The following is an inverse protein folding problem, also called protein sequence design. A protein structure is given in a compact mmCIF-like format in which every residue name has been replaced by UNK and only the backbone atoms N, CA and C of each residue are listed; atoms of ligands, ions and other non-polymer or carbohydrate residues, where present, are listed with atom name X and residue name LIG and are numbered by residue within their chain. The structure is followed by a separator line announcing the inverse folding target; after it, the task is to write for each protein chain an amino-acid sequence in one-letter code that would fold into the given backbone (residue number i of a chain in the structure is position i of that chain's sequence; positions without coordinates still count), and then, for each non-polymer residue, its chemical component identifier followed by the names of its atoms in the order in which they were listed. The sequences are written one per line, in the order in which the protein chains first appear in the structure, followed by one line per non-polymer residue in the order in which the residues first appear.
data_IF_278244778505
#
_entry.id   IF_278244778505
#
_cell.length_a   1.000
_cell.length_b   1.000
_cell.length_c   1.000
_cell.angle_alpha   90.00
_cell.angle_beta   90.00
_cell.angle_gamma   90.00
#
_symmetry.space_group_name_H-M   'P 1'
#
loop_
_entity.id
_entity.type
_entity.pdbx_description
1 polymer ?
#
# COMPACT_ATOMS: atom_id res chain seq x y z
N UNK A 1 29.26 7.60 -8.56
CA UNK A 1 28.71 8.70 -7.91
C UNK A 1 26.89 8.42 -8.34
N UNK A 2 26.24 8.10 -6.95
CA UNK A 2 24.70 8.21 -7.61
C UNK A 2 24.25 9.42 -7.59
N UNK A 3 22.84 9.45 -8.73
CA UNK A 3 22.74 10.60 -9.35
C UNK A 3 21.39 10.56 -8.29
N UNK A 4 21.52 12.26 -7.74
CA UNK A 4 20.55 12.55 -6.62
C UNK A 4 19.22 12.62 -7.37
N UNK A 5 18.07 11.83 -7.41
CA UNK A 5 16.88 11.89 -7.83
C UNK A 5 16.48 13.29 -8.21
N UNK A 6 15.25 13.70 -8.81
CA UNK A 6 14.59 15.01 -8.50
C UNK A 6 14.17 15.34 -6.75
N UNK A 7 14.70 16.17 -6.39
CA UNK A 7 14.57 16.99 -4.82
C UNK A 7 13.40 16.69 -4.20
N UNK A 8 13.21 15.86 -3.19
CA UNK A 8 11.97 15.78 -2.89
C UNK A 8 11.38 16.66 -1.85
N UNK A 9 10.85 17.43 -2.72
CA UNK A 9 10.58 19.23 -2.20
C UNK A 9 9.69 18.96 -0.82
N UNK A 10 9.24 17.63 -0.28
CA UNK A 10 8.92 16.99 0.89
C UNK A 10 9.59 16.81 2.14
N UNK A 11 10.86 17.50 2.05
CA UNK A 11 11.27 17.20 3.17
C UNK A 11 11.38 18.74 3.77
N UNK A 12 10.17 18.90 4.86
CA UNK A 12 10.54 20.44 5.57
C UNK A 12 11.54 19.77 6.72
N UNK A 13 12.65 20.55 6.30
CA UNK A 13 13.79 20.79 7.09
C UNK A 13 13.36 21.83 8.59
N UNK A 14 13.15 20.88 9.40
CA UNK A 14 12.88 21.63 11.15
C UNK A 14 14.94 23.26 10.70
N UNK A 15 14.24 24.02 11.45
CA UNK A 15 15.18 25.40 11.82
C UNK A 15 16.49 24.16 13.05
N UNK A 16 16.12 23.11 13.43
CA UNK A 16 17.73 22.45 13.92
C UNK A 16 17.82 21.10 13.14
N UNK A 17 17.77 21.08 11.57
CA UNK A 17 17.97 20.24 10.91
C UNK A 17 17.36 18.58 10.82
N UNK A 18 16.87 18.42 11.90
CA UNK A 18 15.76 17.15 11.83
C UNK A 18 14.71 16.95 10.47
N UNK A 19 14.39 15.99 10.43
CA UNK A 19 14.26 15.40 9.08
C UNK A 19 12.77 14.90 9.33
N UNK A 20 11.42 15.79 9.60
CA UNK A 20 10.40 15.60 9.39
C UNK A 20 9.45 14.72 8.13
N UNK A 21 9.18 13.89 7.91
CA UNK A 21 8.65 13.43 7.18
C UNK A 21 7.12 14.28 6.66
N UNK A 22 7.08 14.65 5.28
CA UNK A 22 5.68 15.73 5.24
C UNK A 22 4.13 14.88 4.98
N UNK A 23 3.44 15.36 5.53
CA UNK A 23 2.12 15.03 5.34
C UNK A 23 1.66 15.02 4.05
N UNK A 24 1.26 13.71 3.40
CA UNK A 24 1.42 13.80 2.35
C UNK A 24 0.05 12.49 1.97
N UNK A 25 -1.31 12.48 2.31
CA UNK A 25 -2.40 11.69 2.21
C UNK A 25 -2.73 11.77 0.69
N UNK A 26 -3.82 10.49 0.83
CA UNK A 26 -4.28 10.75 -0.97
C UNK A 26 -3.38 9.90 -1.84
N UNK A 27 -3.83 9.76 -3.03
CA UNK A 27 -3.15 9.10 -3.78
C UNK A 27 -1.72 9.27 -4.43
N UNK A 28 -1.06 7.76 -4.62
CA UNK A 28 0.48 7.68 -5.03
C UNK A 28 0.67 6.71 -6.31
N UNK A 29 1.68 7.37 -6.89
CA UNK A 29 2.11 6.67 -8.09
C UNK A 29 3.27 6.51 -8.25
N UNK A 30 3.76 5.10 -8.11
CA UNK A 30 5.84 5.63 -7.82
C UNK A 30 6.22 5.39 -9.27
N UNK A 31 6.94 5.60 -9.63
CA UNK A 31 7.74 4.94 -11.49
C UNK A 31 8.20 3.49 -11.31
N UNK A 32 8.46 2.77 -9.75
CA UNK A 32 8.68 1.79 -9.98
C UNK A 32 6.74 0.91 -9.67
N UNK A 33 6.05 1.66 -9.52
CA UNK A 33 4.43 0.81 -9.60
C UNK A 33 3.95 1.04 -10.59
N UNK A 34 4.41 2.21 -11.28
CA UNK A 34 4.16 2.15 -13.25
C UNK A 34 4.66 0.80 -13.71
N UNK A 35 6.03 0.93 -13.82
CA UNK A 35 6.79 -0.27 -14.53
C UNK A 35 6.41 -1.15 -13.96
N UNK A 36 5.86 -1.89 -12.44
CA UNK A 36 5.39 -2.96 -12.24
C UNK A 36 3.95 -3.62 -13.21
N UNK A 37 3.35 -2.22 -13.36
CA UNK A 37 1.89 -2.22 -13.56
C UNK A 37 1.95 -2.90 -15.39
N UNK A 38 2.50 -1.83 -15.99
CA UNK A 38 3.34 -2.09 -17.13
C UNK A 38 3.37 -3.64 -18.21
N UNK A 39 4.28 -4.51 -17.05
CA UNK A 39 4.90 -5.41 -16.99
C UNK A 39 3.63 -6.57 -16.89
N UNK A 40 2.73 -6.46 -15.68
CA UNK A 40 1.81 -7.12 -15.54
C UNK A 40 0.61 -7.06 -16.74
N UNK A 41 0.05 -6.10 -16.55
CA UNK A 41 -0.94 -5.54 -17.93
C UNK A 41 -0.19 -6.49 -19.58
N UNK A 42 0.92 -5.54 -19.72
CA UNK A 42 1.91 -6.80 -20.70
C UNK A 42 1.15 -8.17 -21.16
N UNK A 43 1.46 -8.95 -19.70
CA UNK A 43 1.20 -10.11 -19.26
C UNK A 43 0.00 -10.70 -19.46
N UNK A 44 -0.97 -10.08 -18.14
CA UNK A 44 -2.27 -10.31 -19.01
C UNK A 44 -2.67 -9.93 -20.20
N UNK A 45 -2.37 -8.95 -21.16
CA UNK A 45 -2.45 -9.51 -22.57
C UNK A 45 -2.61 -10.46 -23.20
N UNK A 46 -1.09 -10.78 -23.38
CA UNK A 46 -0.46 -11.80 -23.56
C UNK A 46 -1.31 -12.90 -23.12
N UNK A 47 -1.33 -13.70 -21.97
CA UNK A 47 -2.38 -14.57 -21.44
C UNK A 47 -3.62 -14.48 -22.18
N UNK A 48 -4.27 -13.36 -22.44
CA UNK A 48 -5.56 -13.03 -22.96
C UNK A 48 -5.67 -13.81 -24.58
N UNK A 49 -4.59 -13.04 -25.58
CA UNK A 49 -4.45 -13.68 -26.89
C UNK A 49 -4.20 -15.19 -26.77
N UNK A 50 -3.73 -15.76 -25.69
CA UNK A 50 -3.46 -17.30 -25.87
C UNK A 50 -4.76 -18.37 -25.73
N UNK A 51 -5.42 -17.30 -25.10
CA UNK A 51 -6.68 -17.76 -24.63
C UNK A 51 -6.80 -18.58 -23.14
N UNK A 52 -6.00 -18.66 -22.26
CA UNK A 52 -5.93 -19.15 -20.96
C UNK A 52 -6.48 -18.59 -19.41
N UNK A 53 -6.50 -19.33 -18.90
CA UNK A 53 -7.68 -18.64 -17.39
C UNK A 53 -6.44 -17.60 -16.39
N UNK A 54 -4.71 -18.23 -16.99
CA UNK A 54 -3.86 -17.84 -16.36
C UNK A 54 -4.29 -16.06 -16.36
N UNK A 55 -5.24 -15.48 -17.46
CA UNK A 55 -5.11 -13.96 -17.42
C UNK A 55 -6.22 -13.60 -16.53
N UNK A 56 -6.79 -14.41 -15.80
CA UNK A 56 -7.44 -13.91 -14.42
C UNK A 56 -6.74 -13.44 -13.20
N UNK A 57 -5.93 -15.34 -12.80
CA UNK A 57 -5.07 -14.97 -11.96
C UNK A 57 -3.80 -14.27 -12.33
N UNK A 58 -3.75 -13.55 -13.70
CA UNK A 58 -2.11 -12.35 -12.97
C UNK A 58 -3.61 -10.85 -12.99
N UNK A 59 -4.47 -11.53 -13.72
CA UNK A 59 -4.97 -9.59 -13.41
C UNK A 59 -5.26 -9.16 -12.17
N UNK A 60 -6.23 -10.59 -11.48
CA UNK A 60 -7.05 -10.15 -9.99
C UNK A 60 -5.93 -9.77 -9.31
N UNK A 61 -4.87 -10.11 -8.60
CA UNK A 61 -3.66 -9.30 -7.58
C UNK A 61 -2.78 -8.15 -8.62
N UNK A 62 -2.88 -8.11 -9.41
CA UNK A 62 -2.48 -6.72 -10.03
C UNK A 62 -3.29 -5.58 -9.72
N UNK A 63 -4.32 -5.94 -9.97
CA UNK A 63 -5.30 -5.19 -9.90
C UNK A 63 -5.58 -4.81 -8.47
N UNK A 64 -5.76 -5.53 -7.22
CA UNK A 64 -5.63 -5.79 -5.80
C UNK A 64 -4.54 -4.67 -5.26
N UNK A 65 -3.03 -5.40 -5.74
CA UNK A 65 -2.12 -4.60 -5.54
C UNK A 65 -1.73 -2.96 -5.96
N UNK A 66 -2.81 -3.01 -6.78
CA UNK A 66 -2.59 -1.55 -7.48
C UNK A 66 -3.51 -0.65 -6.58
N UNK A 67 -4.72 -1.19 -6.14
CA UNK A 67 -5.93 -1.19 -4.92
C UNK A 67 -4.91 -0.24 -3.63
N UNK A 68 -3.77 -1.65 -3.29
CA UNK A 68 -3.89 -1.62 -2.12
C UNK A 68 -2.80 -0.48 -1.82
N UNK A 69 -1.40 -0.28 -2.70
CA UNK A 69 -0.11 0.50 -2.86
C UNK A 69 -0.63 1.69 -3.22
N UNK A 70 -1.51 2.08 -4.18
CA UNK A 70 -1.55 3.44 -5.19
C UNK A 70 -2.86 4.32 -4.35
N UNK A 71 -3.94 3.65 -3.91
CA UNK A 71 -5.02 3.90 -4.22
C UNK A 71 -6.02 3.96 -2.08
N UNK A 72 -5.23 2.92 -1.52
CA UNK A 72 -5.96 3.34 -0.10
C UNK A 72 -4.59 3.26 0.82
N UNK A 73 -3.68 3.09 0.02
CA UNK A 73 -2.31 2.70 0.79
C UNK A 73 -2.12 1.45 2.09
N UNK A 74 -2.79 0.79 2.00
CA UNK A 74 -2.64 -0.58 3.12
C UNK A 74 -1.26 -0.38 3.36
N UNK A 75 -1.19 -0.71 5.10
CA UNK A 75 -0.22 -1.59 5.52
C UNK A 75 0.50 -2.70 5.09
N UNK A 76 1.60 -3.29 4.77
CA UNK A 76 2.11 -4.45 4.33
C UNK A 76 1.76 -5.44 4.71
N UNK A 77 1.18 -5.86 5.91
CA UNK A 77 1.00 -6.87 6.78
C UNK A 77 -0.61 -7.41 6.35
N UNK A 78 -1.13 -6.28 6.42
CA UNK A 78 -2.42 -7.19 5.95
C UNK A 78 -2.57 -7.12 4.39
N UNK A 79 -1.71 -6.51 3.70
CA UNK A 79 -0.98 -6.98 1.99
C UNK A 79 -0.69 -8.56 1.82
N UNK A 80 0.00 -8.80 2.64
CA UNK A 80 0.57 -10.32 2.84
C UNK A 80 -0.51 -11.13 3.33
N UNK A 81 -1.25 -10.68 3.90
CA UNK A 81 -2.70 -11.73 4.76
C UNK A 81 -3.39 -12.00 3.15
N UNK A 82 -3.74 -11.07 2.42
CA UNK A 82 -4.30 -11.34 1.51
C UNK A 82 -3.85 -11.85 0.53
N UNK A 83 -2.68 -11.66 -0.04
CA UNK A 83 -2.31 -12.64 -0.72
C UNK A 83 -1.88 -14.11 -0.69
N UNK A 84 -1.88 -14.47 0.86
CA UNK A 84 -1.83 -15.26 1.08
C UNK A 84 -2.60 -16.30 0.93
N UNK A 85 -4.70 -15.37 1.57
CA UNK A 85 -5.37 -16.09 1.40
C UNK A 85 -5.96 -16.12 -0.04
N UNK A 86 -5.02 -15.30 -1.10
CA UNK A 86 -5.36 -15.64 -2.61
C UNK A 86 -4.91 -16.57 -3.47
N UNK A 87 -3.81 -16.97 -2.58
CA UNK A 87 -2.77 -18.17 -3.19
C UNK A 87 -3.62 -19.23 -2.88
N UNK A 88 -4.45 -19.62 -1.42
CA UNK A 88 -4.85 -20.39 -1.22
C UNK A 88 -6.18 -20.63 -1.92
N UNK A 89 -7.43 -19.73 -2.13
CA UNK A 89 -8.20 -19.94 -3.22
C UNK A 89 -7.57 -20.03 -4.17
N UNK A 90 -6.67 -19.74 -5.05
CA UNK A 90 -6.16 -20.29 -6.64
C UNK A 90 -5.89 -21.73 -6.67
N UNK A 91 -5.06 -22.35 -5.36
CA UNK A 91 -5.01 -23.64 -5.22
C UNK A 91 -6.18 -24.47 -5.00
N UNK A 92 -7.09 -24.24 -4.44
CA UNK A 92 -8.32 -24.50 -3.76
C UNK A 92 -9.08 -24.58 -5.48
N UNK A 93 -9.58 -23.59 -6.13
CA UNK A 93 -9.85 -23.78 -7.37
C UNK A 93 -9.52 -24.47 -8.25
N UNK A 94 -8.01 -24.26 -8.29
CA UNK A 94 -7.32 -25.29 -9.67
C UNK A 94 -7.51 -26.55 -8.82
N UNK A 95 -7.47 -27.36 -7.73
CA UNK A 95 -7.88 -28.79 -7.32
C UNK A 95 -9.23 -29.42 -7.18
N UNK A 96 -10.16 -27.80 -7.02
CA UNK A 96 -11.47 -28.93 -7.36
C UNK A 96 -12.53 -28.38 -8.61
N UNK A 97 -11.60 -27.83 -9.41
CA UNK A 97 -11.89 -27.34 -11.13
C UNK A 97 -13.22 -26.24 -10.56
N UNK A 98 -13.22 -25.28 -9.78
CA UNK A 98 -14.36 -24.45 -9.38
C UNK A 98 -14.20 -23.49 -10.77
N UNK A 99 -15.52 -22.79 -11.32
CA UNK A 99 -15.61 -21.71 -11.87
C UNK A 99 -14.51 -20.50 -11.33
N UNK A 100 -14.12 -19.80 -12.48
CA UNK A 100 -12.96 -18.84 -12.39
C UNK A 100 -13.57 -17.46 -11.61
N UNK A 101 -14.70 -17.77 -11.48
CA UNK A 101 -15.88 -16.76 -11.28
C UNK A 101 -16.04 -16.33 -9.97
N UNK A 102 -15.58 -18.15 -9.36
CA UNK A 102 -15.16 -18.17 -7.78
C UNK A 102 -14.20 -17.63 -7.45
N UNK A 103 -13.05 -17.55 -8.03
CA UNK A 103 -11.57 -17.03 -7.45
C UNK A 103 -12.05 -15.80 -7.53
N UNK A 104 -12.13 -15.20 -8.26
CA UNK A 104 -12.43 -13.91 -8.99
C UNK A 104 -13.30 -12.63 -7.31
N UNK A 105 -14.33 -13.44 -7.53
CA UNK A 105 -15.30 -12.89 -5.97
C UNK A 105 -14.83 -13.87 -4.95
N UNK A 106 -14.63 -13.94 -4.74
CA UNK A 106 -13.64 -14.40 -3.46
C UNK A 106 -12.15 -13.59 -2.96
N UNK A 107 -11.43 -13.50 -4.06
CA UNK A 107 -10.29 -12.27 -3.46
C UNK A 107 -10.61 -11.19 -3.87
N UNK A 108 -11.82 -10.70 -4.58
CA UNK A 108 -12.28 -9.37 -5.04
C UNK A 108 -13.15 -9.23 -2.95
N UNK A 109 -13.77 -9.87 -2.61
CA UNK A 109 -14.40 -9.67 -1.06
C UNK A 109 -13.56 -9.83 -0.36
N UNK A 110 -12.15 -10.87 -0.47
CA UNK A 110 -11.14 -10.80 1.03
C UNK A 110 -10.38 -9.47 1.07
N UNK A 111 -10.28 -8.68 -0.60
CA UNK A 111 -9.56 -7.46 -0.79
C UNK A 111 -10.40 -6.63 -0.25
N UNK A 112 -11.69 -6.58 -0.28
CA UNK A 112 -12.80 -5.42 -0.16
C UNK A 112 -12.77 -5.50 1.28
N UNK A 113 -12.73 -6.61 2.10
CA UNK A 113 -12.88 -6.83 3.69
C UNK A 113 -11.28 -6.22 3.92
N UNK A 114 -10.40 -6.19 3.42
CA UNK A 114 -8.81 -5.88 4.04
C UNK A 114 -9.00 -4.43 3.70
N UNK A 115 -9.39 -3.84 3.21
CA UNK A 115 -9.82 -2.27 2.49
C UNK A 115 -10.50 -1.79 3.88
N UNK A 116 -11.45 -1.95 3.88
CA UNK A 116 -12.81 -2.07 4.95
C UNK A 116 -12.02 -1.57 6.75
N UNK A 117 -11.06 -2.87 6.59
CA UNK A 117 -10.59 -2.41 8.16
C UNK A 117 -9.95 -1.59 7.88
N UNK A 118 -8.58 -1.63 7.17
CA UNK A 118 -7.62 -0.92 7.29
C UNK A 118 -8.04 1.01 6.93
N UNK A 119 -9.49 1.22 6.38
CA UNK A 119 -9.65 2.45 6.49
C UNK A 119 -10.29 3.26 7.50
N UNK A 120 -10.08 1.90 8.65
CA UNK A 120 -10.77 2.42 9.66
C UNK A 120 -10.10 2.56 10.95
N UNK A 121 -8.63 2.66 10.63
CA UNK A 121 -7.31 2.47 11.20
C UNK A 121 -7.04 4.34 11.32
N UNK A 122 -6.30 4.79 12.42
CA UNK A 122 -6.30 6.28 12.84
C UNK A 122 -4.94 6.24 11.83
N UNK A 123 -4.29 5.66 11.49
CA UNK A 123 -3.21 5.76 10.53
C UNK A 123 -3.30 5.90 9.01
N UNK A 124 -4.71 5.39 8.83
CA UNK A 124 -5.18 5.87 6.79
C UNK A 124 -5.67 6.78 6.56
N UNK A 125 -4.44 6.94 5.14
CA UNK A 125 -4.15 8.09 4.36
C UNK A 125 -4.54 8.21 3.41
N UNK A 126 -5.19 6.62 2.97
CA UNK A 126 -5.25 6.77 1.13
C UNK A 126 -6.33 8.05 0.26
N UNK A 127 -6.90 7.66 -0.27
CA UNK A 127 -7.91 8.34 -1.12
C UNK A 127 -8.96 8.58 -0.06
N UNK A 128 -9.69 9.33 -0.25
CA UNK A 128 -10.72 9.95 0.96
C UNK A 128 -10.45 10.07 2.31
N UNK A 129 -9.48 10.03 2.30
CA UNK A 129 -8.81 10.06 3.76
C UNK A 129 -10.05 11.10 4.83
N UNK A 130 -10.36 12.21 4.20
CA UNK A 130 -11.28 13.29 4.57
C UNK A 130 -12.25 12.61 5.37
N UNK A 131 -12.79 11.62 4.94
CA UNK A 131 -14.30 11.14 4.67
C UNK A 131 -13.85 10.16 5.86
N UNK A 132 -12.59 9.09 5.81
CA UNK A 132 -13.44 7.94 6.60
C UNK A 132 -11.88 8.54 7.86
N UNK A 133 -11.44 9.25 8.01
CA UNK A 133 -10.14 9.57 8.96
C UNK A 133 -10.31 11.02 9.09
N UNK A 134 -11.25 11.68 9.57
CA UNK A 134 -11.18 13.21 9.59
C UNK A 134 -9.83 13.62 10.57
N UNK A 135 -9.38 13.07 11.67
CA UNK A 135 -8.81 13.29 12.69
C UNK A 135 -7.44 13.36 11.92
N UNK A 136 -7.15 12.49 10.83
CA UNK A 136 -5.51 11.93 10.40
C UNK A 136 -4.30 13.37 10.58
N UNK A 137 -4.63 14.75 10.30
CA UNK A 137 -3.87 15.64 10.45
C UNK A 137 -3.59 15.84 11.63
N UNK A 138 -4.29 16.18 13.33
CA UNK A 138 -4.36 15.69 14.63
C UNK A 138 -3.33 14.56 14.80
N UNK A 139 -3.61 13.64 14.37
CA UNK A 139 -3.12 12.14 14.46
C UNK A 139 -1.28 12.29 14.18
N UNK A 140 -1.32 13.02 12.87
CA UNK A 140 0.00 13.26 12.37
C UNK A 140 0.90 14.36 13.23
N UNK A 141 0.56 15.45 13.87
CA UNK A 141 1.04 16.25 14.47
C UNK A 141 1.53 15.92 16.06
N UNK A 142 0.37 15.14 16.36
CA UNK A 142 1.01 14.37 17.91
C UNK A 142 2.25 13.26 18.34
N UNK A 143 2.08 12.41 16.61
CA UNK A 143 3.11 11.55 15.93
C UNK A 143 4.31 12.47 16.15
N UNK A 144 4.55 13.50 14.78
CA UNK A 144 5.51 14.17 14.95
C UNK A 144 6.15 14.73 16.34
N UNK A 145 5.54 15.00 16.81
CA UNK A 145 5.52 16.15 18.14
C UNK A 145 6.26 15.04 19.44
N UNK A 146 5.85 14.06 19.09
CA UNK A 146 6.34 12.40 20.05
C UNK A 146 7.42 12.18 19.71
N UNK A 147 7.73 12.48 17.68
CA UNK A 147 9.45 11.79 17.60
C UNK A 147 10.14 12.45 17.99
N UNK A 148 10.20 13.81 17.83
CA UNK A 148 11.24 15.15 17.76
C UNK A 148 11.09 14.81 19.66
N UNK A 149 10.39 14.63 20.68
CA UNK A 149 10.46 14.62 21.98
C UNK A 149 11.36 13.67 22.36
N UNK A 150 11.03 12.09 21.71
CA UNK A 150 11.95 11.43 22.66
C UNK A 150 13.29 11.31 21.94
N UNK A 151 13.58 11.96 20.59
CA UNK A 151 15.55 12.49 20.44
C UNK A 151 16.03 13.40 21.33
N UNK A 152 15.09 14.68 21.80
CA UNK A 152 15.65 15.62 22.61
C UNK A 152 15.89 14.98 24.27
N UNK A 153 15.25 13.70 24.74
CA UNK A 153 15.24 13.42 26.27
C UNK A 153 16.49 12.33 26.15
N UNK A 154 16.88 12.33 25.02
CA UNK A 154 18.22 11.09 24.91
C UNK A 154 19.63 11.44 24.90
N UNK A 155 19.92 12.91 24.94
CA UNK A 155 21.12 13.08 25.08
C UNK A 155 21.96 13.51 26.67
N UNK A 156 21.15 13.41 27.95
CA UNK A 156 21.37 13.62 28.84
C UNK A 156 21.71 12.54 29.73
N UNK A 157 21.71 11.04 29.42
CA UNK A 157 22.78 10.46 29.99
C UNK A 157 23.90 9.77 29.79
N UNK A 158 24.71 10.57 30.09
CA UNK A 158 26.46 9.16 29.51
C UNK A 158 27.45 10.58 29.87
N UNK A 159 27.96 11.09 30.87
CA UNK A 159 29.11 11.31 31.80
C UNK A 159 29.17 11.48 33.14
N UNK A 160 29.35 10.18 33.75
CA UNK A 160 29.80 10.19 35.04
C UNK A 160 31.02 8.82 34.77
#
# INVERSE_FOLDING_TARGET
MKPLGPADDRVTSDPNGSVVPAFAPGFRISWLDAGFLLVMATGTIVAVVVGSSLCWIIATPTAQFFLFCNVFRIRRFPELIWAGCYAVIVVVQTICSWPELVDLVAGFAVGALVIGLETRHPSYHGVMWQKFNPDLPGWYKRRTERSAGVVGNGEHGGRE
#
